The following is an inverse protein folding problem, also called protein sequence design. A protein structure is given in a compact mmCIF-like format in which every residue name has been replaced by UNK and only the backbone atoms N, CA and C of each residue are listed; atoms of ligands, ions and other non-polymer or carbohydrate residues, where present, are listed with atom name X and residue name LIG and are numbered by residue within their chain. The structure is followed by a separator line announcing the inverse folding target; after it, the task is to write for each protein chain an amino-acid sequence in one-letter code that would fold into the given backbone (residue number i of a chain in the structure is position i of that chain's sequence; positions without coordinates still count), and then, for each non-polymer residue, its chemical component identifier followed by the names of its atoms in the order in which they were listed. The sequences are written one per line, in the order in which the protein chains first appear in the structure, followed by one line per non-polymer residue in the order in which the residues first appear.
data_IF_406745522435
#
_entry.id   IF_406745522435
#
_cell.length_a   1.000
_cell.length_b   1.000
_cell.length_c   1.000
_cell.angle_alpha   90.00
_cell.angle_beta   90.00
_cell.angle_gamma   90.00
#
_symmetry.space_group_name_H-M   'P 1'
#
loop_
_entity.id
_entity.type
_entity.pdbx_description
1 polymer ?
#
# COMPACT_ATOMS: atom_id res chain seq x y z
N UNK A 1 10.07 26.48 -14.17
CA UNK A 1 9.85 26.47 -12.99
C UNK A 1 8.31 27.02 -13.19
N UNK A 2 7.59 27.58 -13.55
CA UNK A 2 6.04 27.99 -13.71
C UNK A 2 5.10 26.75 -14.01
N UNK A 3 5.53 25.73 -14.69
CA UNK A 3 4.59 24.63 -15.13
C UNK A 3 4.30 23.72 -13.65
N UNK A 4 5.24 23.36 -12.53
CA UNK A 4 5.61 22.97 -11.57
C UNK A 4 4.50 23.68 -10.14
N UNK A 5 4.55 24.91 -10.47
CA UNK A 5 3.74 25.95 -9.76
C UNK A 5 2.40 25.71 -9.71
N UNK A 6 1.79 25.19 -10.80
CA UNK A 6 0.53 25.65 -11.68
C UNK A 6 0.07 23.85 -11.57
N UNK A 7 0.32 23.22 -11.51
CA UNK A 7 0.27 21.71 -10.78
C UNK A 7 0.35 21.53 -9.27
N UNK A 8 1.03 22.66 -8.31
CA UNK A 8 0.91 22.45 -7.23
C UNK A 8 -0.28 23.41 -6.34
N UNK A 9 -0.51 24.52 -7.05
CA UNK A 9 -2.00 24.94 -7.05
C UNK A 9 -3.28 24.54 -7.19
N UNK A 10 -3.10 23.63 -8.52
CA UNK A 10 -3.93 22.13 -8.69
C UNK A 10 -4.97 20.94 -8.19
N UNK A 11 -3.36 20.68 -6.68
CA UNK A 11 -3.48 20.54 -6.08
C UNK A 11 -4.66 20.40 -4.85
N UNK A 12 -5.02 22.14 -4.94
CA UNK A 12 -6.21 22.63 -4.40
C UNK A 12 -7.78 22.31 -5.28
N UNK A 13 -7.89 22.68 -6.18
CA UNK A 13 -8.73 22.55 -7.03
C UNK A 13 -10.22 21.91 -6.43
N UNK A 14 -11.02 22.23 -6.37
CA UNK A 14 -12.56 21.96 -6.03
C UNK A 14 -12.60 20.41 -6.63
N UNK A 15 -12.23 20.16 -7.55
CA UNK A 15 -12.58 19.04 -8.64
C UNK A 15 -11.75 18.22 -8.21
N UNK A 16 -11.93 16.54 -7.68
CA UNK A 16 -11.09 15.62 -7.47
C UNK A 16 -10.41 15.19 -8.69
N UNK A 17 -11.07 15.23 -9.71
CA UNK A 17 -10.09 14.76 -11.06
C UNK A 17 -8.95 15.58 -11.73
N UNK A 18 -8.90 17.05 -11.06
CA UNK A 18 -8.49 17.65 -11.53
C UNK A 18 -6.89 17.81 -10.40
N UNK A 19 -7.68 17.22 -9.16
CA UNK A 19 -6.44 16.79 -7.96
C UNK A 19 -5.76 15.73 -8.63
N UNK A 20 -6.22 14.91 -8.93
CA UNK A 20 -5.33 13.57 -9.35
C UNK A 20 -4.98 13.48 -10.79
N UNK A 21 -4.95 14.12 -11.40
CA UNK A 21 -4.01 14.56 -12.83
C UNK A 21 -2.99 15.16 -12.06
N UNK A 22 -3.36 16.11 -10.87
CA UNK A 22 -2.28 16.93 -10.66
C UNK A 22 -1.17 16.22 -10.05
N UNK A 23 -1.90 15.45 -9.15
CA UNK A 23 -0.71 14.23 -8.09
C UNK A 23 0.29 13.60 -9.58
N UNK A 24 -0.25 12.66 -10.22
CA UNK A 24 -0.30 12.13 -11.20
C UNK A 24 0.78 12.51 -12.18
N UNK A 25 0.71 13.92 -12.50
CA UNK A 25 1.50 14.90 -13.37
C UNK A 25 2.69 15.16 -12.25
N UNK A 26 2.83 15.89 -11.07
CA UNK A 26 3.79 16.02 -10.22
C UNK A 26 4.61 14.89 -10.17
N UNK A 27 3.86 13.40 -9.96
CA UNK A 27 4.99 12.80 -9.61
C UNK A 27 5.51 11.95 -10.89
N UNK A 28 5.23 12.45 -12.12
CA UNK A 28 5.79 11.95 -13.09
C UNK A 28 7.25 13.14 -14.03
N UNK A 29 7.06 14.13 -12.86
CA UNK A 29 8.26 15.16 -12.98
C UNK A 29 9.70 14.21 -12.30
N UNK A 30 8.91 13.22 -11.42
CA UNK A 30 10.62 12.54 -10.67
C UNK A 30 11.38 13.13 -9.44
N UNK A 31 10.96 14.25 -9.51
CA UNK A 31 12.25 15.27 -8.62
C UNK A 31 11.27 14.87 -7.43
N UNK A 32 12.46 14.74 -6.51
CA UNK A 32 12.73 13.99 -5.26
C UNK A 32 11.86 14.85 -3.88
N UNK A 33 11.63 15.94 -4.52
CA UNK A 33 11.34 16.98 -3.63
C UNK A 33 9.43 17.36 -3.53
N UNK A 34 9.26 16.67 -4.83
CA UNK A 34 7.47 16.59 -4.90
C UNK A 34 6.80 15.35 -3.91
N UNK A 35 8.11 14.44 -3.23
CA UNK A 35 7.09 13.74 -2.56
C UNK A 35 7.33 14.51 -1.14
N UNK A 36 8.05 15.17 -0.19
CA UNK A 36 7.53 15.86 0.67
C UNK A 36 7.41 16.93 0.66
N UNK A 37 6.86 17.43 0.05
CA UNK A 37 5.29 18.04 -0.69
C UNK A 37 4.06 17.47 -0.91
N UNK A 38 3.90 16.29 -1.09
CA UNK A 38 2.88 15.20 -1.52
C UNK A 38 2.80 14.85 0.09
N UNK A 39 3.73 14.56 1.10
CA UNK A 39 3.89 13.94 2.38
C UNK A 39 3.11 15.27 2.80
N UNK A 40 3.26 16.92 2.73
CA UNK A 40 3.02 17.95 3.63
C UNK A 40 1.32 17.86 2.78
N UNK A 41 0.84 17.45 2.09
CA UNK A 41 -0.46 17.69 1.90
C UNK A 41 -1.00 16.63 2.09
N UNK A 42 -0.57 15.08 2.10
CA UNK A 42 -1.45 14.23 2.70
C UNK A 42 -1.77 14.45 4.01
N UNK A 43 -1.50 15.21 5.15
CA UNK A 43 -1.93 16.02 6.31
C UNK A 43 -3.27 16.76 6.50
N UNK A 44 -3.67 17.26 5.42
CA UNK A 44 -4.98 18.00 5.08
C UNK A 44 -5.59 17.83 3.80
N UNK A 45 -5.76 16.65 3.56
CA UNK A 45 -6.42 16.27 2.56
C UNK A 45 -7.65 15.58 2.50
N UNK A 46 -8.43 15.33 1.26
CA UNK A 46 -9.60 14.06 1.79
C UNK A 46 -8.73 12.67 1.14
N UNK A 47 -9.29 11.82 2.42
CA UNK A 47 -9.62 10.28 2.15
C UNK A 47 -8.71 10.19 0.24
N UNK A 48 -9.51 10.54 -0.84
CA UNK A 48 -9.40 10.22 -1.97
C UNK A 48 -8.09 10.96 -2.54
N UNK A 49 -7.78 12.43 -2.18
CA UNK A 49 -6.80 12.98 -2.76
C UNK A 49 -5.44 12.32 -2.05
N UNK A 50 -5.69 12.04 -1.02
CA UNK A 50 -4.71 10.73 -0.08
C UNK A 50 -4.22 9.68 -0.56
N UNK A 51 -5.13 8.61 -1.58
CA UNK A 51 -5.33 7.18 -1.59
C UNK A 51 -4.69 7.63 -3.30
N UNK A 52 -5.02 8.98 -4.05
CA UNK A 52 -4.46 9.24 -5.61
C UNK A 52 -2.75 9.53 -5.55
N UNK A 53 -2.41 10.37 -3.61
CA UNK A 53 -1.33 10.55 -3.77
C UNK A 53 -0.23 8.90 -3.88
N UNK A 54 -0.45 8.49 -2.87
CA UNK A 54 0.12 7.05 -2.25
C UNK A 54 0.14 6.21 -3.66
N UNK A 55 -0.89 6.24 -4.46
CA UNK A 55 -0.89 5.04 -5.51
C UNK A 55 -0.14 5.62 -6.66
N UNK A 56 0.37 7.07 -6.60
CA UNK A 56 1.62 7.47 -7.75
C UNK A 56 3.33 7.70 -6.98
N UNK A 57 3.19 7.54 -5.79
CA UNK A 57 4.94 7.22 -4.93
C UNK A 57 5.62 6.53 -5.37
N UNK A 58 4.97 5.12 -6.11
CA UNK A 58 6.00 3.97 -6.46
C UNK A 58 6.75 4.36 -7.79
N UNK A 59 6.63 5.78 -8.19
CA UNK A 59 7.25 5.92 -9.34
C UNK A 59 8.33 6.87 -9.35
N UNK A 60 8.89 7.04 -7.58
CA UNK A 60 10.32 7.48 -7.46
C UNK A 60 10.88 6.17 -6.95
N UNK A 61 11.50 5.68 -8.18
CA UNK A 61 12.26 4.51 -7.93
C UNK A 61 13.38 4.73 -7.61
N UNK A 62 14.21 5.70 -7.16
CA UNK A 62 15.63 5.93 -6.20
C UNK A 62 15.24 6.35 -4.77
N UNK A 63 13.82 6.36 -4.36
CA UNK A 63 13.13 7.00 -3.19
C UNK A 63 12.37 5.75 -2.34
N UNK A 64 12.89 4.40 -2.86
CA UNK A 64 11.78 3.36 -2.22
C UNK A 64 11.74 3.27 -0.90
N UNK A 65 12.87 3.58 -0.37
CA UNK A 65 13.27 3.67 1.17
C UNK A 65 12.27 4.75 2.14
N UNK A 66 12.16 5.95 1.08
CA UNK A 66 11.26 7.04 1.50
C UNK A 66 9.88 6.72 1.30
N UNK A 67 9.61 5.93 0.38
CA UNK A 67 8.23 5.73 0.17
C UNK A 67 7.49 4.41 1.22
N UNK A 68 8.44 3.38 1.61
CA UNK A 68 8.09 2.61 2.82
C UNK A 68 8.09 2.55 3.84
N UNK A 69 8.74 4.31 4.52
CA UNK A 69 8.47 4.46 5.36
C UNK A 69 7.30 5.55 5.61
N UNK A 70 6.72 6.40 4.52
CA UNK A 70 5.55 6.86 4.58
C UNK A 70 4.37 6.01 4.32
N UNK A 71 4.50 4.83 3.49
CA UNK A 71 3.57 3.78 3.56
C UNK A 71 3.14 2.93 5.47
N UNK A 72 4.57 2.73 5.73
CA UNK A 72 4.67 2.50 7.07
C UNK A 72 3.74 3.65 8.65
N UNK A 73 3.96 4.93 8.12
CA UNK A 73 3.21 5.48 8.78
C UNK A 73 2.26 6.11 8.68
N UNK A 74 1.93 5.83 7.49
CA UNK A 74 0.26 5.67 7.36
C UNK A 74 -1.04 3.97 7.86
N UNK A 75 0.12 3.02 7.66
CA UNK A 75 -0.52 1.56 8.43
C UNK A 75 -0.38 2.07 9.76
N UNK A 76 0.21 2.52 10.42
CA UNK A 76 0.24 2.90 11.87
C UNK A 76 -0.88 4.05 12.53
N UNK A 77 -0.67 5.12 11.64
CA UNK A 77 -1.23 6.25 11.90
C UNK A 77 -2.48 6.89 10.93
N UNK A 78 -2.54 6.26 9.97
CA UNK A 78 -4.07 6.71 9.25
C UNK A 78 -4.81 6.14 9.07
N UNK A 79 -5.71 6.36 7.90
CA UNK A 79 -6.72 5.57 7.87
C UNK A 79 -7.52 4.24 7.94
N UNK A 80 -8.34 4.19 8.62
CA UNK A 80 -8.46 2.44 8.41
C UNK A 80 -8.80 2.10 6.94
N UNK A 81 -9.42 2.74 6.51
CA UNK A 81 -10.11 2.67 5.25
C UNK A 81 -9.34 2.43 3.88
N UNK A 82 -7.95 2.58 4.13
CA UNK A 82 -6.42 2.89 3.43
C UNK A 82 -5.58 1.82 3.54
N UNK A 83 -5.65 1.19 4.85
CA UNK A 83 -5.15 0.22 4.86
C UNK A 83 -4.68 -0.93 4.41
N UNK A 84 -6.10 -1.40 3.10
CA UNK A 84 -5.74 -2.79 2.54
C UNK A 84 -4.90 -1.98 1.06
N UNK A 85 -5.38 -0.87 0.88
CA UNK A 85 -4.33 -0.31 -0.45
C UNK A 85 -3.15 -0.17 -0.33
N UNK A 86 -2.64 0.11 1.11
CA UNK A 86 -1.05 0.52 1.28
C UNK A 86 -0.53 -0.70 1.45
N UNK A 87 -1.27 -1.48 2.19
CA UNK A 87 -0.48 -3.05 2.08
C UNK A 87 -0.43 -3.74 0.72
N UNK A 88 -1.44 -3.46 -0.49
CA UNK A 88 -1.44 -3.35 -2.25
C UNK A 88 0.03 -3.16 -2.64
N UNK A 89 0.24 -1.60 -2.02
CA UNK A 89 1.06 -0.84 -2.93
C UNK A 89 2.19 -1.16 -2.28
N UNK A 90 2.80 -1.52 -0.85
CA UNK A 90 3.77 -2.05 -0.31
C UNK A 90 4.75 -3.28 -1.07
N UNK A 91 3.52 -4.23 -1.50
CA UNK A 91 3.70 -5.43 -2.28
C UNK A 91 4.45 -5.55 -3.41
N UNK A 92 4.23 -4.25 -4.45
CA UNK A 92 4.56 -3.44 -5.47
C UNK A 92 5.97 -3.15 -5.42
N UNK A 93 6.27 -2.81 -4.53
CA UNK A 93 7.89 -2.29 -4.16
C UNK A 93 9.12 -2.94 -4.12
N UNK A 94 9.93 -3.06 -4.90
CA UNK A 94 11.02 -3.26 -5.40
C UNK A 94 11.41 -4.33 -4.21
N UNK A 95 11.31 -3.61 -3.14
CA UNK A 95 11.75 -4.51 -1.93
C UNK A 95 10.60 -5.28 -0.86
N UNK A 96 9.57 -5.76 -2.20
CA UNK A 96 8.75 -6.06 -1.09
C UNK A 96 9.10 -7.27 0.14
N UNK A 97 9.61 -7.70 -0.10
CA UNK A 97 10.40 -8.63 0.70
C UNK A 97 11.03 -8.50 2.02
N UNK A 98 11.05 -7.50 2.19
CA UNK A 98 11.53 -6.42 3.61
C UNK A 98 10.01 -6.32 4.17
N UNK A 99 9.03 -6.70 4.29
CA UNK A 99 7.53 -6.16 4.61
C UNK A 99 7.30 -7.24 5.26
N UNK A 100 7.51 -8.73 5.36
CA UNK A 100 7.45 -9.45 6.38
C UNK A 100 6.72 -9.36 7.32
N UNK A 101 7.42 -8.93 7.87
CA UNK A 101 6.39 -8.38 9.41
C UNK A 101 5.01 -7.62 9.66
N UNK A 102 5.16 -6.59 8.61
CA UNK A 102 3.79 -5.62 8.39
C UNK A 102 3.01 -7.04 7.90
N UNK A 103 3.14 -7.50 6.85
CA UNK A 103 2.08 -8.61 6.76
C UNK A 103 1.70 -9.37 7.60
N UNK A 104 2.53 -10.06 8.49
CA UNK A 104 2.19 -11.04 9.56
C UNK A 104 1.63 -10.59 10.53
N UNK A 105 1.67 -9.02 11.07
CA UNK A 105 1.21 -8.32 11.77
C UNK A 105 -0.93 -8.21 11.46
N UNK A 106 -0.87 -8.15 9.74
CA UNK A 106 -1.61 -7.83 8.95
C UNK A 106 -3.07 -9.73 9.04
N UNK A 107 -2.22 -10.13 9.78
CA UNK A 107 -2.74 -11.66 9.39
C UNK A 107 -3.94 -11.70 10.42
N UNK A 108 -4.20 -10.81 11.67
CA UNK A 108 -4.86 -10.70 12.83
C UNK A 108 -6.33 -9.42 12.20
N UNK A 109 -5.80 -9.25 11.41
CA UNK A 109 -6.76 -7.85 10.88
C UNK A 109 -8.24 -7.90 10.68
N UNK A 110 -9.35 -7.60 11.41
CA UNK A 110 -10.59 -7.37 11.02
C UNK A 110 -11.07 -7.84 9.73
N UNK A 111 -10.60 -6.83 8.76
CA UNK A 111 -10.99 -6.64 7.49
C UNK A 111 -10.40 -8.67 6.91
N UNK A 112 -11.07 -9.42 6.16
CA UNK A 112 -10.82 -10.09 5.84
C UNK A 112 -10.26 -10.61 4.44
N UNK A 113 -10.14 -8.95 3.73
CA UNK A 113 -9.78 -8.96 2.52
C UNK A 113 -7.80 -8.21 2.96
N UNK A 114 -7.91 -8.14 4.37
CA UNK A 114 -6.59 -8.17 4.49
C UNK A 114 -5.98 -9.03 5.24
N UNK A 115 -6.59 -10.17 5.92
CA UNK A 115 -6.01 -10.82 6.03
C UNK A 115 -5.85 -11.86 5.10
N UNK A 116 -6.37 -11.95 4.28
CA UNK A 116 -6.26 -12.97 2.67
C UNK A 116 -4.54 -12.32 2.20
N UNK A 117 -4.82 -11.36 2.11
CA UNK A 117 -3.95 -10.56 1.11
C UNK A 117 -2.02 -11.15 1.82
N UNK A 118 -2.44 -10.51 3.59
CA UNK A 118 -1.25 -10.95 4.30
C UNK A 118 -0.67 -12.43 3.97
N UNK A 119 -1.60 -13.23 3.67
CA UNK A 119 -1.35 -14.70 3.89
C UNK A 119 -0.87 -14.72 2.71
N UNK A 120 -1.55 -14.40 1.57
CA UNK A 120 -0.83 -14.30 0.14
C UNK A 120 0.29 -14.16 0.03
N UNK A 121 0.59 -12.92 0.45
CA UNK A 121 1.90 -12.23 0.47
C UNK A 121 3.35 -13.38 1.21
N UNK A 122 2.88 -13.59 2.53
CA UNK A 122 3.67 -14.38 3.15
C UNK A 122 4.30 -15.69 2.50
N UNK A 123 2.91 -16.43 1.98
CA UNK A 123 3.07 -17.72 1.37
C UNK A 123 4.21 -17.27 0.05
N UNK A 124 3.67 -16.63 -1.08
CA UNK A 124 4.60 -15.88 -2.44
C UNK A 124 6.11 -16.00 -1.96
N UNK A 125 5.84 -15.28 -0.74
CA UNK A 125 7.63 -15.19 0.01
C UNK A 125 7.83 -16.30 0.67
N UNK A 126 7.41 -17.03 0.91
CA UNK A 126 7.72 -18.63 1.25
C UNK A 126 8.01 -18.48 2.54
N UNK A 127 7.65 -17.34 3.63
CA UNK A 127 8.12 -17.12 5.07
C UNK A 127 7.33 -17.37 6.16
N UNK A 128 5.80 -17.83 5.68
CA UNK A 128 5.02 -18.87 6.40
C UNK A 128 4.91 -20.01 6.24
N UNK A 129 5.21 -20.83 7.96
CA UNK A 129 5.22 -21.98 7.94
C UNK A 129 3.96 -22.77 7.66
N UNK A 130 3.67 -23.49 7.39
CA UNK A 130 2.39 -24.78 7.31
C UNK A 130 1.39 -24.88 8.61
N UNK A 131 2.29 -25.02 9.72
CA UNK A 131 1.74 -24.83 10.98
C UNK A 131 0.94 -23.44 11.02
N UNK A 132 1.66 -22.34 10.67
CA UNK A 132 0.46 -21.16 10.77
C UNK A 132 0.02 -21.18 9.81
N UNK A 133 -0.34 -21.63 8.84
CA UNK A 133 -1.59 -21.47 7.89
C UNK A 133 -2.58 -22.25 8.06
N UNK A 134 -2.33 -23.37 8.88
CA UNK A 134 -3.63 -24.56 9.02
C UNK A 134 -4.78 -23.95 9.57
N UNK A 135 -4.98 -22.55 11.03
CA UNK A 135 -6.03 -22.03 11.30
C UNK A 135 -6.73 -21.07 10.31
N UNK A 136 -5.80 -20.48 9.09
CA UNK A 136 -6.92 -19.98 8.17
C UNK A 136 -7.60 -21.09 7.73
N UNK A 137 -7.74 -22.18 7.64
CA UNK A 137 -8.69 -22.81 6.76
C UNK A 137 -9.68 -22.98 7.58
N UNK A 138 -10.04 -22.55 8.38
CA UNK A 138 -11.30 -22.41 9.75
C UNK A 138 -11.90 -20.82 9.61
N UNK A 139 -10.66 -20.01 8.77
CA UNK A 139 -11.30 -18.76 8.80
C UNK A 139 -12.96 -18.69 8.20
N UNK A 140 -13.78 -18.10 9.16
CA UNK A 140 -15.36 -17.36 8.42
C UNK A 140 -15.13 -16.87 7.18
N UNK A 141 -14.38 -16.05 6.80
CA UNK A 141 -13.91 -15.54 5.36
C UNK A 141 -13.71 -17.19 3.96
N UNK A 142 -14.33 -16.51 3.28
CA UNK A 142 -14.30 -17.96 1.98
C UNK A 142 -12.57 -17.44 1.57
N UNK A 143 -12.92 -16.12 1.19
CA UNK A 143 -11.17 -15.75 0.36
C UNK A 143 -10.16 -15.94 1.13
N UNK A 144 -10.32 -15.85 2.66
CA UNK A 144 -9.36 -16.68 3.51
C UNK A 144 -8.82 -17.74 3.64
N UNK A 145 -9.84 -18.73 3.31
CA UNK A 145 -9.82 -20.16 3.49
C UNK A 145 -9.30 -20.69 1.85
N UNK A 146 -9.24 -19.56 1.03
CA UNK A 146 -8.81 -20.56 -0.81
C UNK A 146 -7.81 -20.40 -0.21
N UNK A 147 -7.01 -18.94 0.12
CA UNK A 147 -5.99 -18.62 0.03
C UNK A 147 -4.78 -19.61 0.87
N UNK A 148 -5.33 -20.32 2.10
CA UNK A 148 -4.51 -21.22 2.79
C UNK A 148 -5.00 -22.28 1.92
N UNK A 149 -5.57 -22.83 1.83
CA UNK A 149 -5.93 -23.69 0.95
C UNK A 149 -4.90 -23.72 -0.67
N UNK A 150 -4.66 -22.85 -0.80
CA UNK A 150 -3.97 -22.75 -2.33
C UNK A 150 -2.60 -22.92 -1.77
N UNK A 151 -2.08 -22.49 -0.41
CA UNK A 151 -0.78 -22.27 -0.03
C UNK A 151 -0.52 -23.57 0.59
N UNK A 152 -1.68 -24.91 1.46
CA UNK A 152 -1.09 -26.18 1.72
C UNK A 152 -1.02 -26.66 0.78
N UNK A 153 -1.60 -26.84 -0.60
CA UNK A 153 -1.62 -27.57 -1.90
C UNK A 153 0.05 -27.34 -2.21
N UNK A 154 0.09 -26.08 -2.75
CA UNK A 154 1.42 -25.96 -3.20
C UNK A 154 2.58 -26.23 -2.09
N UNK A 155 2.23 -26.71 -1.07
CA UNK A 155 3.57 -26.92 -0.06
C UNK A 155 4.19 -28.20 -0.24
N UNK A 156 3.65 -29.02 -1.17
CA UNK A 156 3.76 -30.77 -1.16
C UNK A 156 4.44 -31.07 -2.82
N UNK A 157 4.56 -29.67 -3.27
CA UNK A 157 5.16 -29.82 -4.74
C UNK A 157 6.98 -29.20 -4.58
#
# INVERSE_FOLDING_TARGET
MGAALSLIECLYDLCEEIQEVAVSALCNIKDSRVIGLLSDRMKYCSPDQKRAILFNLWRFKDKQKEVTEIYRKELEHGESSLKLDILILMGQLNNHMSHEEVYRSSLKDPNPKIRALALERLGAMKSIELEHVLPFLDDPAMEVKRTAISIVQNYKK
#
